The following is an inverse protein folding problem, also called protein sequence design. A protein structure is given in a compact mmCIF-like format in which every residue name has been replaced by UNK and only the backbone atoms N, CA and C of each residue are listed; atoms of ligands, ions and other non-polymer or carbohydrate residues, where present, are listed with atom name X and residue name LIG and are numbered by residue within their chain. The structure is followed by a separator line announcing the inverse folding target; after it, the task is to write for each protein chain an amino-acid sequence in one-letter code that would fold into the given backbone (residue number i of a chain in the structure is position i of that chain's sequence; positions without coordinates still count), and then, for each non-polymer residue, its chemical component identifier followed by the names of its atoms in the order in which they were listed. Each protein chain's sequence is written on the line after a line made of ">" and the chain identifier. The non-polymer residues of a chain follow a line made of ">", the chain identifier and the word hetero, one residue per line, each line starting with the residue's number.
data_IF_358512682077
#
_entry.id   IF_358512682077
#
_cell.length_a   1.000
_cell.length_b   1.000
_cell.length_c   1.000
_cell.angle_alpha   90.00
_cell.angle_beta   90.00
_cell.angle_gamma   90.00
#
_symmetry.space_group_name_H-M   'P 1'
#
loop_
_entity.id
_entity.type
_entity.pdbx_description
1 polymer ?
#
# COMPACT_ATOMS: atom_id res chain seq x y z
N UNK A 1 -6.63 -8.70 19.56
CA UNK A 1 -7.41 -8.85 18.61
C UNK A 1 -6.84 -7.89 17.10
N UNK A 2 -5.64 -8.40 16.37
CA UNK A 2 -5.31 -7.57 15.41
C UNK A 2 -6.42 -6.97 14.66
N UNK A 3 -6.52 -5.83 14.62
CA UNK A 3 -7.42 -5.27 13.64
C UNK A 3 -7.05 -5.46 11.94
N UNK A 4 -6.94 -6.44 11.63
CA UNK A 4 -6.39 -6.14 10.17
C UNK A 4 -7.27 -5.53 9.07
N UNK A 5 -6.56 -4.42 8.74
CA UNK A 5 -7.33 -3.67 7.68
C UNK A 5 -7.05 -4.12 6.49
N UNK A 6 -7.46 -5.15 5.70
CA UNK A 6 -7.65 -5.68 4.56
C UNK A 6 -7.96 -4.87 2.86
N UNK A 7 -7.04 -4.36 2.20
CA UNK A 7 -7.56 -3.77 0.90
C UNK A 7 -7.32 -4.53 -0.21
N UNK A 8 -8.16 -4.22 -1.12
CA UNK A 8 -7.74 -4.34 -2.48
C UNK A 8 -6.58 -4.24 -3.00
N UNK A 9 -6.33 -4.34 -4.42
CA UNK A 9 -5.15 -3.87 -4.78
C UNK A 9 -5.69 -2.33 -5.46
N UNK A 10 -6.55 -2.19 -6.08
CA UNK A 10 -7.18 -0.74 -6.56
C UNK A 10 -7.68 0.52 -5.01
N UNK A 11 -8.20 -0.12 -3.79
CA UNK A 11 -8.15 1.06 -2.73
C UNK A 11 -7.06 0.89 -2.36
N UNK A 12 -5.85 0.14 -2.69
CA UNK A 12 -4.60 0.85 -2.04
C UNK A 12 -3.82 1.69 -2.53
N UNK A 13 -3.97 1.52 -4.36
CA UNK A 13 -3.35 2.69 -5.37
C UNK A 13 -4.21 3.96 -4.54
N UNK A 14 -5.62 3.75 -4.56
CA UNK A 14 -5.67 5.29 -4.29
C UNK A 14 -5.51 5.88 -2.99
N UNK A 15 -5.53 5.29 -1.66
CA UNK A 15 -5.20 5.48 -0.43
C UNK A 15 -3.31 6.27 -0.56
N UNK A 16 -2.55 5.16 -1.19
CA UNK A 16 -1.44 5.30 -1.22
C UNK A 16 -0.66 6.57 -1.60
N UNK A 17 -1.61 7.33 -3.65
CA UNK A 17 -1.46 7.42 -4.58
C UNK A 17 -0.04 6.75 -5.65
N UNK A 18 -0.10 5.84 -5.17
CA UNK A 18 0.36 4.82 -5.91
C UNK A 18 -0.22 4.24 -7.19
N UNK A 19 0.28 3.99 -8.21
CA UNK A 19 -0.32 3.61 -9.49
C UNK A 19 -0.70 1.31 -9.16
N UNK A 20 -1.97 1.01 -9.43
CA UNK A 20 -2.10 -0.43 -9.02
C UNK A 20 -0.86 -0.91 -9.91
N UNK A 21 -0.78 -0.98 -11.15
CA UNK A 21 0.58 -1.81 -11.92
C UNK A 21 1.72 -1.93 -10.73
N UNK A 22 2.41 -1.11 -10.20
CA UNK A 22 3.20 -1.07 -9.32
C UNK A 22 2.91 -2.18 -8.11
N UNK A 23 1.84 -1.97 -7.36
CA UNK A 23 1.30 -2.38 -6.24
C UNK A 23 1.27 -3.89 -7.13
N UNK A 24 0.66 -4.29 -7.93
CA UNK A 24 0.22 -6.02 -8.48
C UNK A 24 1.83 -6.40 -8.91
N UNK A 25 2.61 -5.68 -9.68
CA UNK A 25 4.10 -5.69 -9.71
C UNK A 25 4.65 -6.11 -8.61
N UNK A 26 4.87 -5.45 -7.61
CA UNK A 26 5.54 -6.08 -5.93
C UNK A 26 4.78 -7.14 -5.26
N UNK A 27 3.53 -7.26 -5.67
CA UNK A 27 2.55 -8.97 -5.35
C UNK A 27 3.73 -10.15 -6.17
N UNK A 28 3.82 -9.51 -7.63
CA UNK A 28 4.31 -10.92 -8.08
C UNK A 28 5.65 -10.84 -8.07
N UNK A 29 6.36 -9.89 -7.68
CA UNK A 29 7.84 -9.91 -7.21
C UNK A 29 8.25 -10.41 -5.35
N UNK A 30 7.00 -10.59 -4.94
CA UNK A 30 7.10 -10.85 -3.64
C UNK A 30 7.61 -9.76 -2.59
N UNK A 31 7.35 -8.69 -2.84
CA UNK A 31 8.25 -7.28 -2.31
C UNK A 31 6.91 -7.24 -1.25
N UNK A 32 5.30 -7.56 -1.57
CA UNK A 32 4.56 -6.82 -1.28
C UNK A 32 3.62 -8.26 -0.38
N UNK A 33 3.77 -8.81 0.38
CA UNK A 33 2.48 -10.08 0.73
C UNK A 33 0.93 -9.75 0.23
N UNK A 34 0.32 -10.68 0.06
CA UNK A 34 -0.67 -10.52 -0.88
C UNK A 34 -1.70 -11.85 0.03
N UNK A 35 -2.88 -12.10 0.11
CA UNK A 35 -3.17 -13.07 0.12
C UNK A 35 -4.61 -13.19 -0.83
N UNK A 36 -4.99 -14.45 -1.50
CA UNK A 36 -6.25 -14.73 -2.19
C UNK A 36 -7.39 -14.68 -1.09
N UNK A 37 -8.43 -13.86 -1.63
CA UNK A 37 -9.79 -14.64 -1.28
C UNK A 37 -10.74 -14.44 -2.36
N UNK A 38 -11.56 -15.69 -2.33
CA UNK A 38 -12.55 -15.63 -3.19
C UNK A 38 -12.10 -15.37 -4.69
N UNK A 39 -10.85 -15.50 -5.18
CA UNK A 39 -10.10 -14.50 -6.30
C UNK A 39 -10.15 -13.21 -6.47
N UNK A 40 -9.73 -12.92 -5.49
CA UNK A 40 -9.34 -11.11 -4.76
C UNK A 40 -8.43 -11.02 -4.28
N UNK A 41 -7.13 -10.66 -4.34
CA UNK A 41 -6.08 -10.15 -3.97
C UNK A 41 -6.81 -9.05 -2.67
N UNK A 42 -6.40 -9.59 -1.48
CA UNK A 42 -6.12 -9.00 -0.52
C UNK A 42 -4.70 -8.51 -0.22
N UNK A 43 -4.50 -7.30 0.21
CA UNK A 43 -3.36 -6.75 0.86
C UNK A 43 -3.33 -5.91 2.22
N UNK A 44 -3.10 -6.23 3.22
CA UNK A 44 -2.70 -5.92 4.67
C UNK A 44 -2.26 -4.34 4.79
N UNK A 45 -2.98 -3.43 4.97
CA UNK A 45 -2.82 -2.16 5.25
C UNK A 45 -0.78 -1.50 5.77
N UNK A 46 -0.76 -2.26 6.80
CA UNK A 46 0.66 -2.13 7.57
C UNK A 46 1.62 -2.99 6.60
N UNK A 47 1.72 -3.87 5.64
CA UNK A 47 2.81 -4.98 5.00
C UNK A 47 2.77 -3.23 3.79
N UNK A 48 1.71 -3.02 3.17
CA UNK A 48 1.59 -1.71 2.26
C UNK A 48 2.10 -0.47 2.63
N UNK A 49 2.02 -0.19 3.79
CA UNK A 49 2.45 1.05 4.47
C UNK A 49 4.30 1.23 4.34
N UNK A 50 4.74 -0.38 5.27
CA UNK A 50 5.87 -0.34 5.18
C UNK A 50 6.97 -0.44 3.61
N UNK A 51 5.95 -1.27 2.61
CA UNK A 51 6.36 -1.43 2.03
C UNK A 51 6.87 0.13 0.84
N UNK A 52 5.89 0.90 1.01
CA UNK A 52 6.19 2.40 0.16
C UNK A 52 7.26 2.85 1.35
N UNK A 53 7.58 3.17 2.63
CA UNK A 53 8.27 3.65 3.10
C UNK A 53 9.82 3.41 2.70
N UNK A 54 9.87 1.86 2.07
CA UNK A 54 11.04 1.40 1.07
C UNK A 54 11.68 2.79 0.59
N UNK A 55 10.96 2.90 -0.28
CA UNK A 55 11.95 3.87 -1.80
C UNK A 55 11.50 5.44 -1.20
N UNK A 56 12.42 6.25 -1.20
CA UNK A 56 11.67 7.45 -1.51
C UNK A 56 10.48 8.30 -2.46
N UNK A 57 10.66 7.57 -3.68
CA UNK A 57 9.54 7.68 -4.35
C UNK A 57 8.57 7.60 -3.97
N UNK A 58 7.94 6.15 -3.44
CA UNK A 58 6.85 5.77 -3.42
C UNK A 58 6.70 6.86 -2.24
N UNK A 59 7.13 6.73 -1.22
CA UNK A 59 6.98 7.44 -0.14
C UNK A 59 6.42 8.73 -0.12
N UNK A 60 7.03 9.58 -1.11
CA UNK A 60 6.64 11.17 -1.73
C UNK A 60 5.38 10.69 -2.22
N UNK A 61 5.15 10.09 -3.23
CA UNK A 61 3.42 9.80 -3.61
C UNK A 61 2.74 9.42 -2.84
N UNK A 62 3.26 8.96 -1.49
CA UNK A 62 2.18 8.31 -0.13
C UNK A 62 1.76 10.31 0.31
N UNK A 63 2.71 10.56 0.48
CA UNK A 63 2.63 12.02 1.74
C UNK A 63 2.05 12.52 0.66
N UNK A 64 2.42 12.81 -1.04
CA UNK A 64 1.79 14.17 -1.77
C UNK A 64 0.51 13.65 -2.34
N UNK A 65 0.30 12.75 -2.16
CA UNK A 65 -1.09 12.13 -3.74
C UNK A 65 -1.96 11.01 -2.64
N UNK A 66 -1.96 10.52 -1.54
CA UNK A 66 -2.10 9.87 -1.02
C UNK A 66 -2.61 9.89 0.61
N UNK A 67 -3.22 9.39 1.47
CA UNK A 67 -3.30 9.83 2.59
C UNK A 67 -2.26 10.50 3.66
N UNK A 68 -1.08 9.74 3.43
CA UNK A 68 0.02 10.72 4.12
C UNK A 68 0.27 12.49 3.79
N UNK A 69 -0.79 12.61 2.71
CA UNK A 69 -0.72 13.91 2.87
C UNK A 69 -1.67 14.58 3.74
N UNK A 70 -2.59 13.80 4.75
CA UNK A 70 -3.19 14.32 5.79
C UNK A 70 -2.66 14.06 7.37
N UNK A 71 -1.66 13.06 7.14
CA UNK A 71 -0.87 12.73 8.03
C UNK A 71 0.36 12.83 8.17
N UNK A 72 0.43 13.71 9.53
CA UNK A 72 1.60 14.49 9.88
C UNK A 72 3.08 13.47 10.41
N UNK A 73 2.67 12.28 11.05
CA UNK A 73 3.80 11.81 11.92
C UNK A 73 4.26 11.03 10.37
N UNK A 74 3.63 10.69 9.62
CA UNK A 74 3.80 9.71 8.39
C UNK A 74 5.18 10.48 7.70
N UNK A 75 5.44 11.75 7.26
CA UNK A 75 6.48 12.94 6.96
C UNK A 75 7.23 13.12 8.40
N UNK A 76 8.41 12.07 8.09
CA UNK A 76 9.61 12.38 8.39
C UNK A 76 11.03 12.64 7.51
#
# INVERSE_FOLDING_TARGET
>A
MSNEIKLSPSTAALLFGLSERSIRRAIKNKELPAVVVRSRYKINFSDLLAWSDKMPNRQKKRDSLGLGQFVREWKK
#
